data_IF_981860018982
#
_entry.id   IF_981860018982
#
_cell.length_a   1.000
_cell.length_b   1.000
_cell.length_c   1.000
_cell.angle_alpha   90.00
_cell.angle_beta   90.00
_cell.angle_gamma   90.00
#
_symmetry.space_group_name_H-M   'P 1'
#
loop_
_entity.id
_entity.type
_entity.pdbx_description
1 polymer ?
#
# COMPACT_ATOMS: atom_id res chain seq x y z
N UNK A 1 8.21 -1.26 30.85
CA UNK A 1 9.85 -1.56 30.41
C UNK A 1 10.70 -0.39 30.60
N UNK A 2 11.85 -0.33 30.92
CA UNK A 2 12.76 1.02 31.18
C UNK A 2 14.21 1.17 30.67
N UNK A 3 14.49 1.65 29.68
CA UNK A 3 15.72 1.49 29.14
C UNK A 3 16.31 2.77 28.92
N UNK A 4 17.81 2.91 29.38
CA UNK A 4 18.63 3.35 29.22
C UNK A 4 19.13 3.63 27.74
N UNK A 5 18.71 4.63 27.06
CA UNK A 5 19.10 5.28 25.43
C UNK A 5 20.56 5.14 25.41
N UNK A 6 21.62 5.62 25.76
CA UNK A 6 22.97 5.64 25.66
C UNK A 6 23.34 4.43 25.72
N UNK A 7 23.81 4.15 26.87
CA UNK A 7 24.57 2.54 27.09
C UNK A 7 23.29 1.26 27.22
N UNK A 8 21.80 0.90 26.29
CA UNK A 8 21.44 -0.03 25.95
C UNK A 8 20.91 -1.13 27.06
N UNK A 9 21.48 -0.79 28.55
CA UNK A 9 20.85 -0.80 29.56
C UNK A 9 19.03 -0.94 29.67
N UNK A 10 18.71 -1.92 30.27
CA UNK A 10 17.29 -2.07 30.37
C UNK A 10 16.58 -2.80 31.29
N UNK A 11 15.99 -2.23 32.86
CA UNK A 11 15.14 -3.39 33.46
C UNK A 11 13.48 -3.41 32.92
N UNK A 12 13.05 -4.24 33.64
CA UNK A 12 11.33 -4.55 33.32
C UNK A 12 10.60 -4.14 35.10
N UNK A 13 9.58 -3.47 34.95
CA UNK A 13 8.98 -3.39 36.92
C UNK A 13 8.32 -4.82 37.08
N UNK A 14 8.54 -5.33 38.08
CA UNK A 14 7.71 -6.09 38.66
C UNK A 14 5.89 -5.68 38.80
N UNK A 15 5.07 -6.69 39.22
CA UNK A 15 3.67 -6.33 38.89
C UNK A 15 2.56 -4.95 40.39
N UNK A 16 3.84 -4.24 40.81
CA UNK A 16 3.65 -3.24 41.67
C UNK A 16 4.34 -2.50 41.59
N UNK A 17 5.09 -1.98 40.13
CA UNK A 17 5.44 -0.98 39.45
C UNK A 17 6.70 -0.29 39.72
N UNK A 18 7.13 -1.57 41.05
CA UNK A 18 8.81 -1.03 41.34
C UNK A 18 9.85 -1.92 40.54
N UNK A 19 11.05 -0.96 39.88
CA UNK A 19 12.02 -1.38 39.32
C UNK A 19 13.76 -0.71 40.09
N UNK A 20 14.66 -1.34 39.36
CA UNK A 20 15.94 -0.71 40.13
C UNK A 20 16.45 -1.08 39.20
N UNK A 21 17.63 -0.17 38.89
CA UNK A 21 18.60 -0.09 37.59
C UNK A 21 19.63 0.15 37.79
N UNK A 22 20.73 0.05 37.62
CA UNK A 22 22.06 0.59 38.12
C UNK A 22 22.91 1.08 37.15
N UNK A 23 23.21 2.34 37.15
CA UNK A 23 23.72 3.11 35.85
C UNK A 23 25.43 3.87 37.03
N UNK A 24 26.00 3.87 36.64
CA UNK A 24 27.30 4.83 36.38
C UNK A 24 27.18 6.41 36.44
N UNK A 25 27.44 7.15 37.92
CA UNK A 25 27.58 8.54 37.65
C UNK A 25 27.66 8.99 35.99
N UNK A 26 26.87 10.02 35.91
CA UNK A 26 26.78 11.08 34.56
C UNK A 26 25.71 11.25 34.35
N UNK A 27 25.07 11.51 32.99
CA UNK A 27 24.21 11.99 32.53
C UNK A 27 23.58 10.41 31.96
N UNK A 28 21.66 10.78 31.80
CA UNK A 28 21.46 9.48 31.85
C UNK A 28 20.09 9.93 31.24
N UNK A 29 19.98 8.76 30.35
CA UNK A 29 18.27 9.20 29.17
C UNK A 29 17.52 8.01 29.53
N UNK A 30 16.61 8.09 30.56
CA UNK A 30 15.94 6.68 31.18
C UNK A 30 14.52 6.92 30.00
N UNK A 31 14.05 5.93 29.22
CA UNK A 31 12.79 5.71 28.29
C UNK A 31 11.95 4.71 29.40
N UNK A 32 10.94 5.24 29.18
CA UNK A 32 9.53 4.33 30.34
C UNK A 32 8.42 4.34 29.39
N UNK A 33 8.37 2.98 28.81
CA UNK A 33 7.37 2.39 28.03
C UNK A 33 6.79 1.10 28.37
N UNK A 34 4.85 1.38 28.12
CA UNK A 34 4.55 0.38 28.45
C UNK A 34 2.94 0.06 27.65
N UNK A 35 2.55 -0.73 27.21
CA UNK A 35 1.44 -1.12 25.83
C UNK A 35 -0.02 0.07 26.27
N UNK A 36 -0.19 0.46 25.31
CA UNK A 36 -1.41 1.37 25.63
C UNK A 36 -1.12 2.91 26.43
N UNK A 37 0.24 3.19 26.72
CA UNK A 37 0.75 4.66 27.87
C UNK A 37 1.71 5.16 26.55
N UNK A 38 1.87 6.23 26.58
CA UNK A 38 2.96 7.14 25.74
C UNK A 38 4.13 7.01 26.81
N UNK A 39 5.24 7.06 25.55
CA UNK A 39 6.64 6.66 25.54
C UNK A 39 6.47 8.06 26.70
N UNK A 40 7.42 8.07 27.98
CA UNK A 40 7.87 9.13 28.70
C UNK A 40 9.74 9.39 29.06
N UNK A 41 10.53 9.85 28.43
CA UNK A 41 11.16 9.99 28.38
C UNK A 41 11.98 11.14 29.36
N UNK A 42 13.01 10.90 30.42
CA UNK A 42 13.55 11.19 31.54
C UNK A 42 15.01 11.39 31.68
N UNK A 43 15.44 12.75 31.35
CA UNK A 43 16.55 13.00 31.15
C UNK A 43 17.49 13.59 32.79
N UNK A 44 18.29 13.29 33.26
CA UNK A 44 18.35 13.55 34.37
C UNK A 44 20.39 13.57 34.57
N UNK A 45 21.26 14.16 35.42
CA UNK A 45 22.36 13.76 35.97
C UNK A 45 21.98 12.88 37.55
N UNK A 46 22.50 11.70 36.98
CA UNK A 46 23.16 10.62 38.62
C UNK A 46 24.27 10.89 38.87
N UNK A 47 24.04 11.82 40.38
CA UNK A 47 25.49 11.85 41.05
C UNK A 47 25.50 10.92 42.29
N UNK A 48 24.45 10.45 42.54
CA UNK A 48 23.72 9.69 43.41
C UNK A 48 22.83 8.76 43.77
N UNK A 49 22.39 7.66 44.53
CA UNK A 49 21.40 7.21 44.36
C UNK A 49 20.49 7.86 44.31
N UNK A 50 19.17 7.60 43.56
CA UNK A 50 18.37 8.37 43.22
C UNK A 50 16.81 7.76 43.18
N UNK A 51 15.77 8.08 43.29
CA UNK A 51 14.48 7.49 43.42
C UNK A 51 13.62 8.16 42.55
N UNK A 52 13.51 7.30 41.38
CA UNK A 52 12.65 8.40 40.57
C UNK A 52 10.69 7.23 40.57
N UNK A 53 9.95 8.58 40.85
CA UNK A 53 8.46 8.07 40.48
C UNK A 53 8.29 8.80 39.26
N UNK A 54 8.00 7.89 38.17
CA UNK A 54 7.21 7.83 36.89
C UNK A 54 5.92 7.62 36.54
N UNK A 55 4.62 8.60 36.36
CA UNK A 55 3.66 8.25 36.14
C UNK A 55 3.39 8.25 34.55
N UNK A 56 3.16 6.86 33.64
CA UNK A 56 2.86 7.02 32.84
C UNK A 56 1.13 7.67 32.50
N UNK A 57 1.00 8.04 31.20
CA UNK A 57 -0.33 8.83 30.94
C UNK A 57 -0.61 7.93 29.13
N UNK A 58 -2.34 7.22 29.72
CA UNK A 58 -2.25 6.83 28.94
C UNK A 58 -2.34 7.12 27.32
N UNK A 59 -1.72 6.65 26.51
CA UNK A 59 -2.27 7.10 25.28
C UNK A 59 -3.49 6.43 24.58
N UNK A 60 -3.76 7.63 24.89
CA UNK A 60 -5.33 7.07 23.85
C UNK A 60 -5.24 7.33 22.29
N UNK A 61 -4.47 8.10 22.00
CA UNK A 61 -3.82 7.94 20.70
C UNK A 61 -3.10 6.30 20.32
N UNK A 62 -4.24 5.68 19.99
CA UNK A 62 -4.35 4.74 18.75
C UNK A 62 -4.06 5.91 17.96
N UNK A 63 -2.27 6.03 17.46
CA UNK A 63 -2.31 6.85 16.37
C UNK A 63 -3.45 5.99 15.17
N UNK A 64 -4.31 6.10 14.73
CA UNK A 64 -5.03 6.02 13.72
C UNK A 64 -3.99 6.06 13.19
N UNK A 65 -3.72 4.54 12.51
CA UNK A 65 -3.14 4.18 11.43
C UNK A 65 -3.66 4.81 10.51
N UNK A 66 -3.55 5.93 10.18
CA UNK A 66 -4.20 6.60 8.75
C UNK A 66 -3.48 5.41 7.65
N UNK A 67 -4.08 4.59 7.23
CA UNK A 67 -4.21 3.99 6.30
C UNK A 67 -4.37 5.20 5.47
N UNK A 68 -3.41 5.85 4.85
CA UNK A 68 -3.62 6.55 3.88
C UNK A 68 -3.68 5.58 2.43
N UNK A 69 -4.92 4.86 3.03
CA UNK A 69 -5.50 4.34 1.64
C UNK A 69 -5.93 5.69 1.02
N UNK A 70 -5.50 5.69 -0.33
CA UNK A 70 -5.33 7.37 -1.01
C UNK A 70 -6.96 7.57 -1.24
N UNK A 71 -7.14 8.63 -0.22
CA UNK A 71 -8.17 9.05 -0.04
C UNK A 71 -8.64 9.12 -0.84
N UNK A 72 -9.48 7.99 -1.64
CA UNK A 72 -10.23 8.33 -3.12
C UNK A 72 -11.25 9.42 -2.45
N UNK A 73 -10.87 10.88 -3.25
CA UNK A 73 -12.24 11.46 -2.80
C UNK A 73 -13.76 10.38 -2.83
N UNK A 74 -14.11 9.89 -2.21
CA UNK A 74 -15.05 9.15 -1.25
C UNK A 74 -16.35 10.24 -0.53
N UNK A 75 -15.91 11.73 -1.43
CA UNK A 75 -17.17 12.45 -1.67
C UNK A 75 -17.92 12.78 -2.30
N UNK A 76 -19.05 12.92 -2.26
CA UNK A 76 -20.22 13.08 -3.05
C UNK A 76 -20.02 13.61 -4.54
N UNK A 77 -18.42 13.61 -5.33
CA UNK A 77 -17.58 13.83 -6.69
C UNK A 77 -17.16 12.89 -6.60
N UNK A 78 -17.35 11.79 -6.09
CA UNK A 78 -16.77 10.50 -6.85
C UNK A 78 -17.29 10.14 -8.00
N UNK A 79 -17.01 10.47 -9.39
CA UNK A 79 -18.13 10.70 -10.58
C UNK A 79 -18.18 9.61 -10.75
N UNK A 80 -17.43 8.30 -10.41
CA UNK A 80 -17.21 6.89 -10.61
C UNK A 80 -17.26 5.93 -9.76
N UNK A 81 -18.33 5.66 -9.37
CA UNK A 81 -18.91 4.50 -8.45
C UNK A 81 -18.65 2.69 -8.77
N UNK A 82 -17.93 2.96 -9.92
CA UNK A 82 -17.11 1.09 -10.24
C UNK A 82 -16.08 1.13 -10.65
N UNK A 83 -15.09 2.41 -10.38
CA UNK A 83 -13.59 2.64 -10.50
C UNK A 83 -13.20 1.98 -9.89
N UNK A 84 -12.22 0.80 -10.03
CA UNK A 84 -11.04 0.13 -9.10
C UNK A 84 -9.63 0.32 -9.89
N UNK A 85 -8.58 0.99 -8.93
CA UNK A 85 -7.71 1.25 -8.78
C UNK A 85 -6.59 -0.13 -8.94
N UNK A 86 -5.89 -0.73 -9.46
CA UNK A 86 -5.20 -1.60 -9.44
C UNK A 86 -3.61 -1.33 -8.55
N UNK A 87 -3.60 -1.43 -7.35
CA UNK A 87 -2.19 -1.24 -6.90
C UNK A 87 -1.29 -1.69 -8.02
N UNK A 88 0.17 -0.78 -8.17
CA UNK A 88 0.92 -1.05 -8.93
C UNK A 88 2.14 -2.31 -7.74
N UNK A 89 2.07 -1.92 -6.68
CA UNK A 89 2.98 -2.68 -6.27
C UNK A 89 2.12 -4.50 -6.17
N UNK A 90 1.05 -4.40 -6.43
CA UNK A 90 0.26 -5.76 -6.49
C UNK A 90 0.79 -6.18 -8.00
N UNK A 91 0.57 -5.39 -8.79
CA UNK A 91 1.09 -6.09 -10.09
C UNK A 91 2.29 -6.30 -10.29
N UNK A 92 3.45 -5.73 -9.84
CA UNK A 92 4.77 -6.22 -9.47
C UNK A 92 5.34 -7.78 -8.73
N UNK A 93 4.13 -7.49 -7.82
CA UNK A 93 4.83 -8.68 -6.98
C UNK A 93 4.04 -9.81 -7.25
N UNK A 94 3.26 -10.41 -8.01
CA UNK A 94 2.32 -11.21 -8.57
C UNK A 94 3.27 -11.95 -9.96
N UNK A 95 3.61 -13.05 -9.71
CA UNK A 95 4.74 -13.70 -10.81
C UNK A 95 3.44 -14.99 -11.61
N UNK A 96 3.16 -14.67 -13.07
CA UNK A 96 2.24 -15.07 -13.47
C UNK A 96 2.78 -16.45 -13.93
N UNK A 97 3.06 -16.27 -15.60
CA UNK A 97 3.86 -17.06 -16.61
C UNK A 97 5.64 -16.45 -16.45
N UNK A 98 6.12 -18.07 -16.69
CA UNK A 98 7.51 -17.72 -16.29
C UNK A 98 8.17 -17.03 -15.74
N UNK A 99 7.66 -16.48 -13.92
CA UNK A 99 8.39 -15.72 -13.32
C UNK A 99 7.89 -14.52 -13.80
N UNK A 100 8.11 -13.97 -14.92
CA UNK A 100 7.40 -12.54 -15.17
C UNK A 100 6.10 -11.75 -14.68
N UNK A 101 5.79 -10.52 -14.42
CA UNK A 101 4.94 -10.00 -13.53
C UNK A 101 3.90 -9.19 -15.13
N UNK A 102 2.89 -9.84 -15.28
CA UNK A 102 1.81 -9.31 -16.05
C UNK A 102 0.66 -8.57 -15.71
N UNK A 103 -0.08 -7.62 -16.49
CA UNK A 103 -0.48 -6.95 -15.96
C UNK A 103 -2.05 -7.38 -16.13
N UNK A 104 -2.22 -7.59 -17.46
CA UNK A 104 -3.99 -8.54 -17.60
C UNK A 104 -4.02 -9.67 -16.60
N UNK A 105 -2.62 -10.40 -16.81
CA UNK A 105 -2.80 -11.84 -15.57
C UNK A 105 -3.47 -11.28 -14.23
N UNK A 106 -3.19 -9.91 -13.89
CA UNK A 106 -3.00 -9.47 -12.44
C UNK A 106 -4.48 -8.97 -12.19
N UNK A 107 -5.20 -8.41 -13.53
CA UNK A 107 -6.13 -8.02 -13.36
C UNK A 107 -7.65 -9.32 -13.55
N UNK A 108 -7.34 -10.18 -14.09
CA UNK A 108 -7.66 -11.66 -14.26
C UNK A 108 -8.00 -11.69 -12.43
N UNK A 109 -7.05 -11.77 -11.46
CA UNK A 109 -7.09 -12.21 -10.38
C UNK A 109 -8.58 -11.57 -9.27
N UNK A 110 -8.68 -10.59 -10.07
CA UNK A 110 -10.08 -9.30 -9.46
C UNK A 110 -10.96 -9.74 -9.70
N UNK A 111 -11.71 -9.76 -8.38
CA UNK A 111 -13.40 -10.18 -7.75
C UNK A 111 -14.33 -9.85 -9.34
N UNK A 112 -14.47 -10.75 -9.73
CA UNK A 112 -15.24 -10.16 -11.42
C UNK A 112 -15.25 -10.14 -12.27
N UNK A 113 -14.01 -10.17 -12.19
CA UNK A 113 -13.07 -10.72 -13.59
C UNK A 113 -12.37 -12.46 -13.82
N UNK A 114 -12.75 -12.59 -15.12
CA UNK A 114 -12.83 -13.89 -15.49
C UNK A 114 -11.47 -14.06 -16.72
N UNK A 115 -10.59 -15.26 -16.50
CA UNK A 115 -9.89 -15.36 -17.83
C UNK A 115 -10.88 -16.06 -18.67
N UNK A 116 -10.39 -16.05 -20.04
CA UNK A 116 -10.98 -16.55 -20.95
C UNK A 116 -10.37 -18.49 -21.46
N UNK A 117 -10.17 -18.80 -21.79
CA UNK A 117 -9.61 -20.18 -22.19
C UNK A 117 -8.35 -20.12 -22.03
N UNK A 118 -7.67 -20.99 -20.83
CA UNK A 118 -6.22 -21.21 -20.97
C UNK A 118 -5.52 -20.96 -22.34
N UNK A 119 -4.27 -20.03 -21.90
CA UNK A 119 -3.70 -19.35 -23.21
C UNK A 119 -3.94 -18.49 -23.66
N UNK A 120 -5.26 -17.89 -23.95
CA UNK A 120 -5.95 -16.54 -24.35
C UNK A 120 -5.88 -15.47 -23.15
N UNK A 121 -5.23 -13.96 -23.60
CA UNK A 121 -5.70 -13.16 -22.73
C UNK A 121 -7.14 -12.55 -22.67
N UNK A 122 -7.98 -13.10 -23.30
CA UNK A 122 -9.27 -12.68 -23.03
C UNK A 122 -9.50 -12.89 -21.66
N UNK A 123 -10.13 -11.17 -21.43
CA UNK A 123 -10.76 -10.63 -20.59
C UNK A 123 -12.16 -10.76 -20.44
N UNK A 124 -12.64 -11.29 -19.44
CA UNK A 124 -14.07 -10.86 -19.30
C UNK A 124 -14.68 -10.85 -17.97
N UNK A 125 -15.25 -9.96 -18.46
CA UNK A 125 -15.74 -8.56 -17.01
C UNK A 125 -17.03 -8.88 -17.01
N UNK A 126 -17.37 -9.00 -15.37
CA UNK A 126 -19.14 -9.50 -15.31
C UNK A 126 -19.88 -10.11 -16.66
N UNK A 127 -19.22 -11.03 -16.76
CA UNK A 127 -19.86 -11.69 -18.14
C UNK A 127 -19.78 -11.34 -19.20
N UNK A 128 -19.20 -10.09 -19.67
CA UNK A 128 -18.94 -9.77 -21.07
C UNK A 128 -17.88 -10.13 -21.93
N UNK A 129 -17.67 -10.19 -23.07
CA UNK A 129 -16.80 -10.60 -24.33
C UNK A 129 -15.51 -10.06 -24.02
N UNK A 130 -14.32 -10.38 -24.27
CA UNK A 130 -13.20 -9.80 -24.52
C UNK A 130 -12.78 -8.79 -25.55
N UNK A 131 -13.97 -8.96 -26.47
CA UNK A 131 -14.19 -7.58 -27.37
C UNK A 131 -15.34 -6.56 -26.94
N UNK A 132 -15.49 -6.55 -25.35
CA UNK A 132 -16.54 -5.61 -24.65
C UNK A 132 -16.26 -5.07 -24.30
N UNK A 133 -14.73 -5.03 -23.73
CA UNK A 133 -13.72 -4.40 -22.79
C UNK A 133 -12.67 -3.37 -23.69
N UNK A 134 -12.70 -1.98 -23.44
CA UNK A 134 -11.88 -1.02 -24.05
C UNK A 134 -10.49 -0.85 -22.91
N UNK A 135 -9.20 -1.10 -23.55
CA UNK A 135 -8.13 -0.71 -23.26
C UNK A 135 -7.63 0.51 -23.97
N UNK A 136 -7.07 0.88 -22.52
CA UNK A 136 -6.48 2.60 -23.05
C UNK A 136 -5.30 2.50 -22.47
N UNK A 137 -4.34 2.84 -23.32
CA UNK A 137 -2.89 3.33 -22.37
C UNK A 137 -2.97 4.95 -23.32
N UNK A 138 -2.62 5.30 -21.80
CA UNK A 138 -2.75 7.04 -22.34
C UNK A 138 -3.57 7.65 -22.85
N UNK A 139 -5.04 7.14 -22.53
CA UNK A 139 -6.41 7.35 -23.27
C UNK A 139 -6.66 6.96 -24.80
N UNK A 140 -5.04 6.44 -25.55
CA UNK A 140 -5.35 6.05 -26.81
C UNK A 140 -5.58 4.18 -26.74
N UNK A 141 -6.92 3.91 -27.59
CA UNK A 141 -7.28 2.78 -27.23
C UNK A 141 -6.57 1.69 -27.70
N UNK A 142 -6.57 0.65 -27.32
CA UNK A 142 -5.34 -0.32 -27.76
C UNK A 142 -6.43 -1.57 -28.21
N UNK A 143 -6.48 -2.09 -29.51
CA UNK A 143 -7.37 -3.31 -29.82
C UNK A 143 -6.56 -4.87 -30.23
N UNK A 144 -5.53 -4.85 -29.92
CA UNK A 144 -4.84 -6.12 -29.40
C UNK A 144 -3.62 -5.74 -28.26
N UNK A 145 -3.99 -6.12 -27.28
CA UNK A 145 -3.37 -5.98 -26.11
C UNK A 145 -2.33 -7.19 -25.84
N UNK A 146 -2.68 -8.32 -26.71
CA UNK A 146 -1.77 -9.11 -26.34
C UNK A 146 -0.82 -9.68 -27.17
N UNK A 147 0.28 -10.48 -26.68
CA UNK A 147 1.66 -11.06 -27.47
C UNK A 147 1.67 -12.70 -27.25
N UNK A 148 2.27 -12.78 -28.26
CA UNK A 148 2.52 -14.68 -28.07
C UNK A 148 1.40 -15.68 -28.09
N UNK A 149 0.54 -15.43 -29.11
CA UNK A 149 -0.65 -16.10 -28.97
C UNK A 149 -1.40 -15.61 -27.92
N UNK A 150 -1.30 -14.51 -26.62
CA UNK A 150 -2.29 -14.66 -25.69
C UNK A 150 -1.33 -15.16 -24.61
N UNK A 151 -0.35 -15.25 -23.89
CA UNK A 151 0.39 -15.76 -23.23
C UNK A 151 0.91 -14.55 -22.38
N UNK A 152 1.45 -13.80 -22.96
CA UNK A 152 1.71 -12.46 -22.52
C UNK A 152 0.91 -11.08 -22.91
N UNK A 153 0.86 -9.89 -22.15
CA UNK A 153 -0.07 -8.62 -22.24
C UNK A 153 1.17 -7.68 -23.08
N UNK A 154 1.07 -6.64 -24.00
CA UNK A 154 2.83 -6.11 -24.26
C UNK A 154 2.66 -4.83 -22.78
N UNK A 155 1.86 -4.94 -21.96
CA UNK A 155 2.19 -3.52 -21.18
C UNK A 155 3.26 -4.32 -19.72
N UNK A 156 4.12 -3.92 -19.80
CA UNK A 156 5.60 -3.54 -18.98
C UNK A 156 5.30 -3.32 -17.66
N UNK A 157 5.11 -4.12 -16.54
CA UNK A 157 5.01 -3.02 -15.56
C UNK A 157 5.32 -1.80 -14.83
N UNK A 158 6.99 -1.95 -15.34
CA UNK A 158 7.72 -0.70 -14.72
C UNK A 158 7.69 0.31 -15.48
N UNK A 159 7.01 0.39 -16.64
CA UNK A 159 6.58 1.74 -17.19
C UNK A 159 5.60 2.42 -16.75
N UNK A 160 4.47 1.69 -16.15
CA UNK A 160 3.03 1.84 -15.40
C UNK A 160 3.29 2.87 -14.31
N UNK A 161 2.65 3.89 -14.43
CA UNK A 161 2.36 4.70 -13.27
C UNK A 161 1.19 4.49 -12.27
N UNK A 162 -0.12 4.29 -12.92
CA UNK A 162 -1.53 3.53 -13.02
C UNK A 162 -2.14 3.05 -13.76
N UNK A 163 -3.18 2.23 -13.20
CA UNK A 163 -4.02 1.62 -13.91
C UNK A 163 -5.57 1.59 -13.24
N UNK A 164 -6.43 1.84 -14.04
CA UNK A 164 -7.93 1.57 -13.36
C UNK A 164 -8.66 0.79 -13.83
N UNK A 165 -9.55 -0.28 -13.33
CA UNK A 165 -10.50 -0.75 -14.50
C UNK A 165 -12.04 -0.49 -13.57
N UNK A 166 -12.77 -0.25 -14.47
CA UNK A 166 -13.79 -0.23 -14.57
C UNK A 166 -14.90 -0.70 -14.83
N UNK A 167 -15.21 -1.10 -14.06
CA UNK A 167 -16.58 -2.40 -14.44
C UNK A 167 -17.98 -2.03 -13.95
N UNK A 168 -18.25 -1.62 -15.50
CA UNK A 168 -19.40 -0.86 -15.77
C UNK A 168 -19.46 0.33 -15.28
N UNK A 169 -20.92 1.11 -15.55
CA UNK A 169 -20.72 2.20 -14.93
C UNK A 169 -19.72 3.52 -15.26
N UNK A 170 -19.51 3.16 -16.68
CA UNK A 170 -18.13 4.30 -16.97
C UNK A 170 -18.63 5.41 -16.80
N UNK A 171 -17.98 6.83 -16.64
CA UNK A 171 -18.24 8.37 -17.28
C UNK A 171 -18.60 8.33 -18.24
N UNK A 172 -19.16 9.23 -19.07
CA UNK A 172 -19.69 9.35 -20.37
C UNK A 172 -18.40 9.70 -21.35
N UNK A 173 -17.27 10.29 -20.89
CA UNK A 173 -15.89 10.12 -21.84
C UNK A 173 -15.70 8.59 -22.54
N UNK A 174 -15.62 7.77 -21.89
CA UNK A 174 -15.73 6.88 -22.60
C UNK A 174 -16.96 6.10 -23.02
N UNK A 175 -16.88 6.01 -24.77
CA UNK A 175 -17.52 5.10 -25.27
C UNK A 175 -17.03 3.89 -25.59
N UNK A 176 -18.42 3.44 -26.65
CA UNK A 176 -18.02 2.16 -27.11
C UNK A 176 -17.82 0.92 -27.33
N UNK A 177 -17.86 0.99 -25.99
CA UNK A 177 -17.86 -0.66 -25.33
C UNK A 177 -18.95 -1.02 -24.14
N UNK A 178 -18.92 -2.02 -23.44
CA UNK A 178 -20.41 -2.29 -22.86
C UNK A 178 -19.88 -3.06 -21.54
N UNK A 179 -18.88 -3.50 -21.39
CA UNK A 179 -18.39 -4.34 -20.20
C UNK A 179 -17.30 -3.52 -19.25
N UNK A 180 -16.28 -3.08 -19.86
CA UNK A 180 -15.30 -2.85 -19.30
C UNK A 180 -14.65 -1.64 -19.69
N UNK A 181 -13.63 -0.75 -18.88
CA UNK A 181 -12.58 -0.18 -19.48
C UNK A 181 -11.55 -0.23 -18.48
N UNK A 182 -10.35 -0.52 -19.20
CA UNK A 182 -8.86 -0.40 -18.43
C UNK A 182 -8.02 1.12 -18.54
N UNK A 183 -7.83 1.66 -18.23
CA UNK A 183 -7.04 2.99 -18.11
C UNK A 183 -5.98 2.61 -17.11
N UNK A 184 -5.01 2.86 -18.29
CA UNK A 184 -3.41 2.59 -17.98
C UNK A 184 -2.80 3.82 -18.44
N UNK A 185 -1.88 4.34 -17.55
CA UNK A 185 -1.40 5.64 -17.72
C UNK A 185 0.40 4.97 -17.18
N UNK A 186 1.24 5.64 -18.12
CA UNK A 186 2.45 5.32 -18.39
C UNK A 186 3.68 6.62 -17.24
N UNK A 187 4.59 5.91 -16.58
CA UNK A 187 5.59 7.22 -15.94
C UNK A 187 5.32 8.56 -16.66
N UNK A 188 5.09 9.67 -15.43
CA UNK A 188 5.85 10.76 -16.24
C UNK A 188 7.11 10.89 -16.40
N UNK A 189 7.96 11.48 -17.38
CA UNK A 189 9.12 11.59 -17.35
C UNK A 189 9.44 12.76 -16.07
N UNK A 190 10.96 12.17 -15.83
CA UNK A 190 11.53 13.45 -14.85
C UNK A 190 12.59 14.42 -15.80
N UNK A 191 12.37 15.83 -15.70
CA UNK A 191 13.93 16.13 -16.12
C UNK A 191 14.41 16.65 -15.72
N UNK A 192 14.85 15.89 -14.37
CA UNK A 192 15.72 16.06 -13.59
C UNK A 192 16.83 14.57 -13.47
N UNK A 193 16.39 13.82 -13.59
CA UNK A 193 16.73 12.62 -13.27
C UNK A 193 16.73 11.34 -14.25
N UNK A 194 17.73 10.83 -14.76
CA UNK A 194 18.07 9.63 -15.74
C UNK A 194 17.82 8.50 -14.50
N UNK A 195 17.04 7.89 -14.98
CA UNK A 195 16.33 6.44 -14.56
C UNK A 195 16.50 5.16 -15.62
#
# INVERSE_FOLDING_TARGET
NIFEQNRRIGTSTNPFGFYSITLPEGDAALSFSYLGYATQICRFRLEKDTLLNIRLLTDNQLEEVVVLSNKRETGIHATAMSALDVPMKQIRNTPVVLGEADLLKTIQLLPGVQAGMEGFSGLHVRGGGPDQNLILLDGIPIYNADHLLGVFSIFTPEAMKKVTLFKGSFPARYGGRLSSIIDIRTNDGDMQNYH
#
